data_IF_504385932285
#
_entry.id   IF_504385932285
#
_cell.length_a   1.000
_cell.length_b   1.000
_cell.length_c   1.000
_cell.angle_alpha   90.00
_cell.angle_beta   90.00
_cell.angle_gamma   90.00
#
_symmetry.space_group_name_H-M   'P 1'
#
loop_
_entity.id
_entity.type
_entity.pdbx_description
1 polymer ?
#
# COMPACT_ATOMS: atom_id res chain seq x y z
N UNK A 1 -36.39 -16.04 -13.15
CA UNK A 1 -37.09 -14.58 -13.29
C UNK A 1 -36.75 -14.37 -11.62
N UNK A 2 -35.61 -12.74 -11.88
CA UNK A 2 -35.91 -11.81 -10.11
C UNK A 2 -35.73 -10.78 -11.32
N UNK A 3 -37.01 -10.27 -11.51
CA UNK A 3 -37.34 -8.73 -11.50
C UNK A 3 -36.53 -8.08 -10.51
N UNK A 4 -34.78 -7.45 -10.31
CA UNK A 4 -34.71 -6.13 -9.83
C UNK A 4 -36.04 -4.91 -10.67
N UNK A 5 -36.03 -4.41 -9.79
CA UNK A 5 -37.34 -3.67 -10.35
C UNK A 5 -36.02 -2.28 -11.22
N UNK A 6 -35.99 -2.00 -12.16
CA UNK A 6 -35.01 -0.69 -13.34
C UNK A 6 -35.67 0.25 -12.76
N UNK A 7 -35.02 1.17 -11.61
CA UNK A 7 -35.25 2.56 -11.10
C UNK A 7 -34.62 3.23 -12.36
N UNK A 8 -35.40 3.99 -13.29
CA UNK A 8 -34.90 5.14 -14.04
C UNK A 8 -35.51 6.33 -13.53
N UNK A 9 -33.82 7.22 -13.16
CA UNK A 9 -33.81 8.89 -12.66
C UNK A 9 -33.50 9.73 -13.29
N UNK A 10 -34.48 10.42 -13.40
CA UNK A 10 -34.52 11.60 -14.31
C UNK A 10 -33.94 12.94 -13.34
N UNK A 11 -32.68 13.60 -13.57
CA UNK A 11 -32.06 14.82 -12.93
C UNK A 11 -33.24 15.73 -13.71
N UNK A 12 -33.47 17.13 -12.17
CA UNK A 12 -34.54 17.91 -12.71
C UNK A 12 -33.07 18.84 -13.33
N UNK A 13 -33.75 19.31 -14.62
CA UNK A 13 -33.02 20.62 -15.20
C UNK A 13 -33.25 21.89 -14.20
N UNK A 14 -31.71 22.67 -14.68
CA UNK A 14 -31.63 24.08 -13.80
C UNK A 14 -32.74 25.26 -14.01
N UNK A 15 -33.69 25.18 -13.30
CA UNK A 15 -35.04 25.72 -13.68
C UNK A 15 -36.12 25.93 -12.21
N UNK A 16 -35.84 24.78 -11.25
CA UNK A 16 -36.68 24.45 -9.92
C UNK A 16 -35.84 24.67 -8.99
N UNK A 17 -35.53 25.56 -7.98
CA UNK A 17 -34.96 26.00 -6.56
C UNK A 17 -35.06 24.54 -6.35
N UNK A 18 -34.08 23.76 -5.93
CA UNK A 18 -33.81 22.15 -5.03
C UNK A 18 -33.97 22.97 -3.70
N UNK A 19 -35.17 22.22 -2.77
CA UNK A 19 -35.19 22.38 -1.45
C UNK A 19 -34.82 21.72 -0.67
N UNK A 20 -33.59 21.85 0.22
CA UNK A 20 -32.58 21.39 0.83
C UNK A 20 -33.61 21.82 2.12
N UNK A 21 -33.68 20.27 2.77
CA UNK A 21 -34.47 19.65 4.23
C UNK A 21 -33.12 19.13 5.34
N UNK A 22 -33.56 19.31 6.36
CA UNK A 22 -32.56 19.38 7.36
C UNK A 22 -32.59 17.64 8.05
N UNK A 23 -31.32 17.49 8.49
CA UNK A 23 -31.68 15.73 8.34
C UNK A 23 -32.74 16.09 9.69
N UNK A 24 -33.17 16.37 10.62
CA UNK A 24 -34.27 16.18 11.44
C UNK A 24 -35.63 16.11 10.86
N UNK A 25 -35.38 17.06 10.02
CA UNK A 25 -36.56 16.82 8.75
C UNK A 25 -36.86 15.51 8.04
N UNK A 26 -35.68 15.45 7.82
CA UNK A 26 -35.80 13.81 7.04
C UNK A 26 -36.09 12.78 8.11
N UNK A 27 -35.81 12.66 9.38
CA UNK A 27 -36.55 11.68 10.27
C UNK A 27 -37.87 11.75 10.42
N UNK A 28 -38.46 13.00 10.42
CA UNK A 28 -39.96 12.98 10.59
C UNK A 28 -40.90 12.68 9.36
N UNK A 29 -40.03 12.85 8.17
CA UNK A 29 -40.70 12.54 6.93
C UNK A 29 -40.84 10.97 6.92
N UNK A 30 -39.90 10.55 7.59
CA UNK A 30 -39.23 8.78 7.02
C UNK A 30 -40.05 8.08 8.27
N UNK A 31 -40.55 8.55 9.56
CA UNK A 31 -41.62 8.41 10.73
C UNK A 31 -43.19 8.47 10.45
N UNK A 32 -43.17 9.56 9.52
CA UNK A 32 -44.35 9.52 8.79
C UNK A 32 -44.80 8.59 7.51
N UNK A 33 -43.95 7.89 6.95
CA UNK A 33 -43.77 6.68 6.27
C UNK A 33 -43.60 7.13 4.86
N UNK A 34 -42.66 8.07 4.35
CA UNK A 34 -42.26 8.82 3.01
C UNK A 34 -41.14 7.92 3.06
N UNK A 35 -40.95 8.07 1.75
CA UNK A 35 -39.90 6.39 1.29
C UNK A 35 -38.49 7.61 0.80
N UNK A 36 -37.39 6.80 1.35
CA UNK A 36 -35.98 8.08 0.94
C UNK A 36 -35.80 6.97 0.64
N UNK A 37 -34.57 7.76 -0.51
CA UNK A 37 -33.54 7.29 -0.97
C UNK A 37 -31.87 8.06 -1.14
N UNK A 38 -31.28 6.97 -0.70
CA UNK A 38 -29.54 7.70 -0.65
C UNK A 38 -29.04 7.48 -1.81
N UNK A 39 -28.36 8.11 -2.84
CA UNK A 39 -27.47 8.33 -4.18
C UNK A 39 -26.16 8.93 -3.60
N UNK A 40 -25.04 8.10 -3.50
CA UNK A 40 -23.90 8.76 -3.45
C UNK A 40 -23.19 9.05 -5.23
N UNK A 41 -22.33 10.22 -5.07
CA UNK A 41 -21.71 10.49 -6.14
C UNK A 41 -20.47 10.15 -6.07
N UNK A 42 -19.91 9.07 -6.65
CA UNK A 42 -18.53 8.78 -6.80
C UNK A 42 -17.98 9.25 -8.16
N UNK A 43 -17.00 9.92 -7.91
CA UNK A 43 -15.82 11.16 -8.98
C UNK A 43 -15.14 9.46 -9.71
N UNK A 44 -14.97 9.32 -10.41
CA UNK A 44 -14.79 8.11 -11.18
C UNK A 44 -13.59 8.75 -12.40
N UNK A 45 -13.20 9.79 -11.75
CA UNK A 45 -12.02 10.77 -12.15
C UNK A 45 -10.90 10.97 -11.52
N UNK A 46 -11.38 11.26 -10.54
CA UNK A 46 -9.70 10.91 -9.30
C UNK A 46 -9.23 9.48 -9.55
N UNK A 47 -8.24 9.76 -10.32
CA UNK A 47 -6.78 8.99 -9.99
C UNK A 47 -6.33 8.77 -8.87
N UNK A 48 -6.20 7.06 -8.54
CA UNK A 48 -6.13 6.85 -7.31
C UNK A 48 -5.41 7.31 -6.44
N UNK A 49 -5.42 8.02 -5.15
CA UNK A 49 -4.15 8.86 -4.60
C UNK A 49 -3.13 8.35 -4.86
N UNK A 50 -1.51 9.12 -5.30
CA UNK A 50 -0.36 8.94 -5.12
C UNK A 50 -0.11 8.96 -3.48
N UNK A 51 0.84 7.87 -3.34
CA UNK A 51 1.46 7.75 -1.95
C UNK A 51 2.89 9.64 -2.25
N UNK A 52 2.59 10.18 -3.34
CA UNK A 52 3.67 11.22 -3.14
C UNK A 52 2.46 12.38 -3.22
N UNK A 53 1.19 12.38 -2.87
CA UNK A 53 0.13 13.52 -3.09
C UNK A 53 0.52 13.39 -1.44
N UNK A 54 0.83 12.51 -0.35
CA UNK A 54 0.78 12.93 1.17
C UNK A 54 1.72 13.78 1.46
N UNK A 55 1.21 14.85 1.88
CA UNK A 55 2.01 15.95 2.93
C UNK A 55 3.32 15.16 3.35
N UNK A 56 3.39 13.97 4.27
CA UNK A 56 4.73 13.59 5.11
C UNK A 56 5.84 13.37 3.79
N UNK A 57 5.06 12.57 2.36
CA UNK A 57 6.25 12.58 1.58
C UNK A 57 6.50 13.36 0.81
N UNK A 58 6.13 13.89 0.88
CA UNK A 58 6.59 15.49 -0.04
C UNK A 58 7.51 16.23 0.67
N UNK A 59 7.18 15.97 2.28
CA UNK A 59 8.19 16.67 3.14
C UNK A 59 9.83 15.78 3.46
N UNK A 60 9.90 14.95 3.27
CA UNK A 60 11.06 14.10 3.35
C UNK A 60 11.14 13.60 1.55
N UNK A 61 11.67 14.01 0.69
CA UNK A 61 11.64 13.15 -0.97
C UNK A 61 12.88 12.13 -0.65
N UNK A 62 14.00 12.31 0.28
CA UNK A 62 15.42 11.87 0.50
C UNK A 62 15.29 10.84 0.93
N UNK A 63 14.40 10.45 2.26
CA UNK A 63 13.54 9.18 2.74
C UNK A 63 12.70 8.28 1.96
N UNK A 64 12.03 8.92 1.08
CA UNK A 64 11.21 8.11 0.23
C UNK A 64 11.01 8.26 -1.13
N UNK A 65 12.34 7.87 -1.64
CA UNK A 65 13.23 7.09 -2.65
C UNK A 65 12.34 5.82 -3.15
N UNK A 66 12.15 6.14 -4.69
CA UNK A 66 11.48 4.62 -5.10
C UNK A 66 12.55 3.76 -5.50
N UNK A 67 13.89 3.72 -4.91
CA UNK A 67 15.01 2.96 -4.73
C UNK A 67 15.93 3.20 -3.31
N UNK A 68 16.27 2.41 -2.67
CA UNK A 68 16.86 2.38 -1.55
C UNK A 68 18.86 3.39 -2.26
N UNK A 69 19.19 4.34 -1.01
CA UNK A 69 20.61 4.88 -1.47
C UNK A 69 21.76 4.10 -1.31
N UNK A 70 21.16 2.93 -1.16
CA UNK A 70 22.61 1.80 -0.81
C UNK A 70 22.91 1.37 0.76
N UNK A 71 24.12 0.95 1.11
CA UNK A 71 24.50 0.79 2.17
C UNK A 71 24.40 1.90 2.85
N UNK A 72 23.89 2.88 4.17
CA UNK A 72 23.97 3.60 4.65
C UNK A 72 25.46 3.65 5.07
N UNK A 73 25.91 5.35 5.52
CA UNK A 73 27.24 5.47 6.07
C UNK A 73 27.20 4.47 6.94
N UNK A 74 28.59 4.30 7.69
CA UNK A 74 29.17 3.75 8.75
C UNK A 74 29.40 4.68 10.18
N UNK A 75 27.90 4.23 11.20
CA UNK A 75 27.17 4.76 12.35
C UNK A 75 28.70 4.53 13.14
N UNK A 76 28.27 5.46 14.28
CA UNK A 76 29.28 5.48 15.29
C UNK A 76 29.10 4.48 16.21
N UNK A 77 27.86 3.71 15.87
CA UNK A 77 27.54 2.77 16.65
C UNK A 77 27.79 1.44 15.99
N UNK A 78 28.58 0.44 16.09
CA UNK A 78 28.69 -1.05 15.56
C UNK A 78 27.48 -1.47 16.01
N UNK A 79 26.89 -2.20 14.98
CA UNK A 79 25.67 -3.42 15.02
C UNK A 79 26.66 -4.47 15.82
N UNK A 80 26.55 -4.97 17.24
CA UNK A 80 27.35 -6.44 17.06
C UNK A 80 26.30 -7.78 17.29
N UNK A 81 26.19 -8.75 16.98
CA UNK A 81 25.32 -9.89 17.17
C UNK A 81 26.10 -10.36 18.41
N UNK A 82 25.61 -10.73 19.46
CA UNK A 82 25.88 -11.46 20.52
C UNK A 82 25.30 -12.25 20.06
N UNK A 83 26.65 -13.90 20.74
CA UNK A 83 26.08 -15.00 20.56
C UNK A 83 25.99 -15.56 22.15
N UNK A 84 25.25 -16.37 22.04
CA UNK A 84 24.43 -16.98 23.49
C UNK A 84 25.80 -17.49 24.03
N UNK A 85 26.36 -17.89 24.92
CA UNK A 85 27.83 -18.88 25.74
C UNK A 85 27.43 -20.04 24.87
N UNK A 86 28.67 -20.66 24.47
CA UNK A 86 28.26 -21.76 23.73
C UNK A 86 27.74 -22.15 22.17
N UNK A 87 27.46 -21.07 21.93
CA UNK A 87 26.90 -21.43 20.70
C UNK A 87 28.15 -21.40 18.99
N UNK A 88 28.05 -22.36 18.40
CA UNK A 88 28.98 -23.06 17.70
C UNK A 88 28.13 -22.63 16.11
N UNK A 89 29.01 -22.38 15.13
CA UNK A 89 28.79 -22.39 13.76
C UNK A 89 27.61 -22.98 13.03
N UNK A 90 26.57 -22.95 12.76
CA UNK A 90 25.36 -24.04 12.22
C UNK A 90 25.81 -23.70 10.76
N UNK A 91 26.57 -25.09 9.93
CA UNK A 91 26.69 -24.62 8.06
C UNK A 91 25.64 -25.91 7.59
N UNK A 92 24.38 -24.98 6.85
CA UNK A 92 23.55 -26.72 6.43
C UNK A 92 23.53 -26.09 5.05
N UNK A 93 23.24 -26.99 4.21
CA UNK A 93 23.31 -27.16 2.36
C UNK A 93 21.93 -26.23 2.28
N UNK A 94 21.87 -25.76 1.19
CA UNK A 94 21.17 -25.03 0.62
C UNK A 94 19.84 -25.50 0.14
N UNK A 95 18.77 -25.12 0.55
CA UNK A 95 17.64 -25.83 -0.06
C UNK A 95 17.07 -25.99 -1.55
N UNK A 96 16.83 -27.02 -2.40
CA UNK A 96 16.66 -27.08 -3.42
C UNK A 96 15.42 -26.41 -4.07
N UNK A 97 16.37 -25.96 -5.54
CA UNK A 97 15.14 -25.04 -6.12
C UNK A 97 15.12 -25.39 -7.45
N UNK A 98 14.22 -25.11 -7.82
CA UNK A 98 13.76 -25.43 -9.87
C UNK A 98 14.87 -23.93 -10.34
N UNK A 99 15.06 -24.49 -11.62
CA UNK A 99 15.76 -23.68 -12.48
C UNK A 99 15.32 -22.32 -12.68
N UNK A 100 13.89 -22.12 -12.63
CA UNK A 100 13.37 -20.74 -12.43
C UNK A 100 13.61 -19.80 -11.49
N UNK A 101 13.92 -20.70 -10.00
CA UNK A 101 13.92 -20.01 -8.83
C UNK A 101 15.43 -19.53 -8.44
N UNK A 102 16.48 -20.45 -8.77
CA UNK A 102 17.72 -20.24 -9.20
C UNK A 102 18.21 -19.17 -10.09
N UNK A 103 17.22 -19.24 -11.07
CA UNK A 103 17.96 -17.56 -12.11
C UNK A 103 17.52 -16.23 -11.48
N UNK A 104 16.17 -16.64 -10.72
CA UNK A 104 15.72 -15.29 -9.82
C UNK A 104 16.67 -14.70 -8.71
N UNK A 105 16.90 -15.69 -8.21
CA UNK A 105 17.96 -15.99 -7.35
C UNK A 105 19.13 -14.91 -7.59
N UNK A 106 19.66 -16.01 -8.62
CA UNK A 106 21.18 -15.43 -9.02
C UNK A 106 20.93 -13.93 -9.21
N UNK A 107 19.86 -13.31 -10.29
CA UNK A 107 19.76 -11.98 -10.39
C UNK A 107 19.92 -10.92 -9.24
N UNK A 108 19.05 -11.62 -7.95
CA UNK A 108 18.77 -10.58 -7.10
C UNK A 108 20.16 -10.20 -6.08
N UNK A 109 20.91 -11.68 -6.27
CA UNK A 109 22.04 -11.67 -5.08
C UNK A 109 23.20 -10.74 -6.36
N UNK A 110 22.92 -11.04 -7.63
CA UNK A 110 23.54 -9.46 -8.20
C UNK A 110 23.54 -8.43 -7.92
N UNK A 111 22.41 -8.20 -8.11
CA UNK A 111 21.94 -6.63 -7.67
C UNK A 111 21.97 -6.11 -6.65
N UNK A 112 22.19 -6.85 -5.58
CA UNK A 112 22.28 -6.57 -4.00
C UNK A 112 23.81 -6.53 -4.16
N UNK A 113 24.66 -7.09 -4.92
CA UNK A 113 26.35 -6.66 -4.88
C UNK A 113 26.78 -5.79 -5.53
N UNK A 114 26.01 -5.48 -6.67
CA UNK A 114 26.47 -3.83 -7.23
C UNK A 114 25.96 -2.58 -6.78
N UNK A 115 24.90 -3.09 -6.21
CA UNK A 115 24.37 -2.30 -4.81
C UNK A 115 25.12 -2.04 -3.72
N UNK A 116 25.59 -3.09 -3.52
CA UNK A 116 27.22 -2.95 -2.35
C UNK A 116 26.81 -3.51 -1.37
N UNK A 117 25.32 -3.92 -1.56
CA UNK A 117 25.01 -4.40 0.20
C UNK A 117 25.56 -6.13 0.96
N UNK A 118 25.82 -6.63 -0.11
CA UNK A 118 26.49 -8.06 0.41
C UNK A 118 27.55 -7.93 -0.13
N UNK A 119 28.72 -9.00 0.09
CA UNK A 119 29.90 -9.27 -0.35
C UNK A 119 30.37 -10.39 0.32
N UNK A 120 30.93 -11.38 -1.54
CA UNK A 120 31.52 -12.30 -1.27
C UNK A 120 32.14 -12.94 1.05
N UNK A 121 31.68 -14.09 1.21
CA UNK A 121 32.67 -13.91 2.45
C UNK A 121 33.41 -15.79 2.48
N UNK A 122 34.13 -15.77 3.08
CA UNK A 122 34.41 -17.52 3.46
C UNK A 122 33.66 -17.84 5.37
N UNK A 123 32.32 -18.22 5.68
CA UNK A 123 32.28 -18.15 7.04
C UNK A 123 31.86 -19.44 7.39
N UNK A 124 32.07 -20.10 8.62
CA UNK A 124 31.47 -20.87 8.76
C UNK A 124 30.51 -21.39 9.11
N UNK A 125 29.63 -20.32 9.37
CA UNK A 125 28.48 -20.61 9.39
C UNK A 125 27.54 -21.03 7.90
#
# INVERSE_FOLDING_TARGET
DIHAPEFIYHGSLLGKSMQIISALQVRTLLSDGCEGFLATIHDTTSDVPSIHDQPIVSEFPDVFLDELPGIPPVHEVEFNIKLILRAEPISKALYRMAPIELKELKDQLHELLERGFIRPSVSPW
#
